data_IF_161821863871
#
_entry.id   IF_161821863871
#
_cell.length_a   1.000
_cell.length_b   1.000
_cell.length_c   1.000
_cell.angle_alpha   90.00
_cell.angle_beta   90.00
_cell.angle_gamma   90.00
#
_symmetry.space_group_name_H-M   'P 1'
#
loop_
_entity.id
_entity.type
_entity.pdbx_description
1 polymer ?
#
# COMPACT_ATOMS: atom_id res chain seq x y z
N UNK A 1 -5.00 36.40 -8.97
CA UNK A 1 -6.11 36.46 -10.11
C UNK A 1 -6.83 37.79 -9.92
N UNK A 2 -7.21 38.97 -10.49
CA UNK A 2 -8.00 39.73 -9.58
C UNK A 2 -9.62 39.53 -9.73
N UNK A 3 -9.81 39.60 -8.79
CA UNK A 3 -11.22 39.76 -8.45
C UNK A 3 -12.43 40.18 -9.75
N UNK A 4 -13.24 39.14 -10.65
CA UNK A 4 -13.92 39.87 -11.67
C UNK A 4 -15.03 41.28 -11.42
N UNK A 5 -15.21 40.98 -10.26
CA UNK A 5 -15.87 42.16 -9.77
C UNK A 5 -15.94 42.59 -8.01
N UNK A 6 -16.83 43.61 -7.55
CA UNK A 6 -16.93 44.11 -6.51
C UNK A 6 -18.18 43.79 -5.82
N UNK A 7 -18.18 43.66 -4.46
CA UNK A 7 -19.94 43.87 -3.68
C UNK A 7 -20.43 45.01 -4.40
N UNK A 8 -21.71 45.04 -4.73
CA UNK A 8 -22.75 44.57 -4.53
C UNK A 8 -22.97 43.72 -6.25
N UNK A 9 -22.43 43.96 -7.00
CA UNK A 9 -22.55 43.74 -8.64
C UNK A 9 -21.97 41.97 -8.63
N UNK A 10 -20.53 41.92 -7.92
CA UNK A 10 -20.38 40.28 -8.20
C UNK A 10 -20.78 39.73 -6.53
N UNK A 11 -21.46 38.61 -6.38
CA UNK A 11 -22.44 37.67 -5.01
C UNK A 11 -22.23 36.77 -5.19
N UNK A 12 -20.94 35.95 -5.43
CA UNK A 12 -20.57 34.58 -5.07
C UNK A 12 -21.85 33.87 -4.67
N UNK A 13 -22.59 34.03 -3.44
CA UNK A 13 -23.34 33.51 -2.96
C UNK A 13 -24.55 32.81 -3.92
N UNK A 14 -24.96 33.52 -5.25
CA UNK A 14 -25.75 33.43 -6.39
C UNK A 14 -25.56 32.14 -6.95
N UNK A 15 -24.25 31.50 -7.05
CA UNK A 15 -24.32 30.33 -7.42
C UNK A 15 -23.65 29.18 -6.55
N UNK A 16 -24.14 29.92 -5.40
CA UNK A 16 -24.23 28.52 -3.98
C UNK A 16 -25.30 28.21 -3.28
N UNK A 17 -26.48 29.18 -3.83
CA UNK A 17 -28.05 29.35 -3.63
C UNK A 17 -28.61 28.18 -3.85
N UNK A 18 -28.46 27.00 -5.22
CA UNK A 18 -29.58 25.98 -4.80
C UNK A 18 -28.38 25.12 -5.55
N UNK A 19 -29.00 23.70 -5.60
CA UNK A 19 -28.15 22.48 -5.63
C UNK A 19 -27.88 22.54 -7.19
N UNK A 20 -28.76 22.45 -8.19
CA UNK A 20 -28.42 22.94 -9.57
C UNK A 20 -26.93 24.05 -9.87
N UNK A 21 -27.41 24.69 -9.30
CA UNK A 21 -26.56 26.10 -9.75
C UNK A 21 -24.96 25.69 -9.23
N UNK A 22 -24.42 25.00 -7.79
CA UNK A 22 -23.29 24.50 -7.37
C UNK A 22 -22.70 22.94 -7.66
N UNK A 23 -23.70 21.84 -8.49
CA UNK A 23 -23.47 20.93 -9.57
C UNK A 23 -22.84 21.87 -10.70
N UNK A 24 -23.56 22.51 -11.32
CA UNK A 24 -22.89 23.28 -12.41
C UNK A 24 -21.33 23.53 -12.49
N UNK A 25 -20.87 24.82 -11.09
CA UNK A 25 -19.52 25.09 -10.95
C UNK A 25 -19.06 24.42 -10.06
N UNK A 26 -19.34 23.16 -9.87
CA UNK A 26 -18.14 21.92 -8.83
C UNK A 26 -16.78 21.97 -9.81
N UNK A 27 -15.87 22.02 -9.34
CA UNK A 27 -14.53 21.99 -9.95
C UNK A 27 -14.01 20.43 -9.35
N UNK A 28 -14.38 19.65 -8.78
CA UNK A 28 -14.21 18.43 -8.54
C UNK A 28 -14.97 17.33 -8.15
N UNK A 29 -15.30 16.25 -8.59
CA UNK A 29 -15.98 15.30 -8.03
C UNK A 29 -14.84 13.30 -7.68
N UNK A 30 -15.07 13.32 -6.42
CA UNK A 30 -13.98 12.06 -6.29
C UNK A 30 -15.40 11.16 -6.61
N UNK A 31 -14.65 10.23 -7.18
CA UNK A 31 -14.98 8.75 -7.53
C UNK A 31 -14.23 7.15 -7.07
N UNK A 32 -14.95 6.18 -7.28
CA UNK A 32 -14.54 5.01 -6.60
C UNK A 32 -13.07 5.11 -7.81
N UNK A 33 -12.75 5.57 -8.78
CA UNK A 33 -11.78 5.49 -9.69
C UNK A 33 -10.47 5.85 -8.69
N UNK A 34 -10.75 6.83 -7.79
CA UNK A 34 -9.40 7.92 -6.82
C UNK A 34 -9.22 6.79 -6.09
N UNK A 35 -9.95 5.86 -5.27
CA UNK A 35 -9.67 5.38 -4.01
C UNK A 35 -8.94 3.83 -4.24
N UNK A 36 -7.84 3.65 -3.49
CA UNK A 36 -6.70 2.76 -3.66
C UNK A 36 -7.35 2.17 -1.80
N UNK A 37 -7.50 0.80 -1.46
CA UNK A 37 -7.89 0.19 -0.09
C UNK A 37 -6.50 -0.65 0.25
N UNK A 38 -6.17 0.30 1.88
CA UNK A 38 -4.75 -0.72 2.16
C UNK A 38 -5.57 -1.54 2.66
N UNK A 39 -5.36 -2.44 2.96
CA UNK A 39 -5.51 -4.00 3.72
C UNK A 39 -4.28 -5.04 4.48
N UNK A 40 -4.61 -4.73 6.14
CA UNK A 40 -3.60 -5.87 6.58
C UNK A 40 -4.03 -7.27 6.29
N UNK A 41 -2.89 -7.85 5.90
CA UNK A 41 -3.07 -9.21 5.45
C UNK A 41 -2.58 -10.29 7.18
N UNK A 42 -2.62 -11.68 7.43
CA UNK A 42 -1.80 -12.17 8.24
C UNK A 42 -1.75 -13.52 7.89
N UNK A 43 -1.13 -14.59 8.68
CA UNK A 43 -1.24 -15.89 8.44
C UNK A 43 -2.36 -16.65 9.10
N UNK A 44 -2.94 -17.56 8.99
CA UNK A 44 -4.33 -18.52 9.17
C UNK A 44 -5.32 -18.35 8.32
N UNK A 45 -6.46 -18.84 8.99
CA UNK A 45 -7.92 -19.44 8.24
C UNK A 45 -8.99 -18.57 9.24
N UNK A 46 -9.95 -17.79 8.87
CA UNK A 46 -10.90 -17.28 9.22
C UNK A 46 -10.91 -16.42 10.17
N UNK A 47 -9.53 -15.79 9.75
CA UNK A 47 -9.42 -14.88 10.87
C UNK A 47 -9.62 -13.24 10.65
N UNK A 48 -10.48 -12.78 11.31
CA UNK A 48 -10.41 -10.85 11.70
C UNK A 48 -10.07 -10.44 13.05
N UNK A 49 -9.23 -9.63 13.15
CA UNK A 49 -8.99 -9.75 14.05
C UNK A 49 -9.17 -7.54 14.01
N UNK A 50 -9.91 -7.28 15.39
CA UNK A 50 -9.59 -5.66 14.70
C UNK A 50 -8.47 -5.04 15.45
N UNK A 51 -8.59 -4.37 14.97
CA UNK A 51 -7.31 -2.86 15.35
C UNK A 51 -7.67 -1.70 16.48
N UNK A 52 -7.57 -2.03 17.37
CA UNK A 52 -8.31 -1.16 18.48
C UNK A 52 -7.78 0.34 17.89
N UNK A 53 -7.05 0.97 17.71
CA UNK A 53 -6.51 2.07 17.31
C UNK A 53 -7.22 2.70 15.81
N UNK A 54 -7.90 1.80 15.10
CA UNK A 54 -8.38 2.12 13.90
C UNK A 54 -9.75 1.03 13.98
N UNK A 55 -10.85 2.00 14.59
CA UNK A 55 -12.04 1.49 14.74
C UNK A 55 -12.83 1.05 13.20
N UNK A 56 -13.12 -0.15 12.93
CA UNK A 56 -13.73 -0.79 11.90
C UNK A 56 -12.82 -0.91 10.77
N UNK A 57 -11.42 -1.18 11.35
CA UNK A 57 -10.65 -1.57 10.07
C UNK A 57 -9.87 -3.08 10.75
N UNK A 58 -9.42 -4.12 10.45
CA UNK A 58 -9.16 -5.10 10.95
C UNK A 58 -7.86 -5.74 10.12
N UNK A 59 -7.36 -6.72 10.81
CA UNK A 59 -6.21 -7.68 10.48
C UNK A 59 -6.95 -9.25 9.62
N UNK A 60 -6.68 -9.66 9.06
CA UNK A 60 -7.53 -10.68 7.98
C UNK A 60 -6.09 -11.62 7.42
N UNK A 61 -7.04 -13.07 7.51
CA UNK A 61 -6.18 -14.15 6.69
C UNK A 61 -6.79 -14.04 5.38
N UNK A 62 -6.16 -14.66 4.40
CA UNK A 62 -6.05 -14.14 3.21
C UNK A 62 -7.03 -15.00 2.40
N UNK A 63 -8.35 -15.91 3.32
CA UNK A 63 -9.41 -16.58 3.15
C UNK A 63 -10.62 -14.70 3.42
N UNK A 64 -10.57 -14.68 4.28
CA UNK A 64 -11.41 -13.16 5.03
C UNK A 64 -10.88 -12.38 3.67
N UNK A 65 -9.42 -12.01 3.46
CA UNK A 65 -9.34 -10.84 2.25
C UNK A 65 -10.24 -10.99 1.22
N UNK A 66 -9.91 -12.48 0.35
CA UNK A 66 -10.89 -12.21 -0.71
C UNK A 66 -12.12 -12.37 -1.15
N UNK A 67 -12.80 -12.13 0.61
CA UNK A 67 -14.32 -11.35 0.42
C UNK A 67 -14.02 -9.92 0.13
N UNK A 68 -13.21 -9.50 1.34
CA UNK A 68 -12.81 -7.82 1.08
C UNK A 68 -12.78 -7.22 -0.09
N UNK A 69 -11.70 -7.96 -1.25
CA UNK A 69 -11.45 -8.12 -2.21
C UNK A 69 -12.54 -8.05 -3.25
N UNK A 70 -13.76 -9.26 -2.85
CA UNK A 70 -14.61 -9.43 -3.69
C UNK A 70 -15.64 -8.09 -3.81
N UNK A 71 -16.31 -7.62 -2.55
CA UNK A 71 -16.57 -6.02 -2.04
C UNK A 71 -15.95 -5.14 -2.94
N UNK A 72 -14.38 -4.99 -2.85
CA UNK A 72 -13.73 -3.93 -3.08
C UNK A 72 -14.23 -3.66 -4.78
N UNK A 73 -14.08 -4.51 -5.48
CA UNK A 73 -13.97 -4.65 -6.82
C UNK A 73 -15.86 -4.35 -7.00
N UNK A 74 -16.94 -4.90 -6.56
CA UNK A 74 -18.13 -4.58 -6.73
C UNK A 74 -18.57 -3.27 -6.34
N UNK A 75 -17.16 -2.11 -4.91
CA UNK A 75 -18.18 -1.03 -5.16
C UNK A 75 -17.43 -0.08 -6.59
N UNK A 76 -16.29 -0.65 -7.08
CA UNK A 76 -15.63 0.16 -7.93
C UNK A 76 -14.18 0.65 -7.96
N UNK A 77 -13.78 0.04 -6.51
CA UNK A 77 -12.49 -0.14 -6.18
C UNK A 77 -11.18 -0.34 -6.97
N UNK A 78 -10.58 0.24 -7.61
CA UNK A 78 -9.55 -0.01 -9.21
C UNK A 78 -8.44 -0.99 -7.93
N UNK A 79 -8.28 -0.49 -6.91
CA UNK A 79 -6.78 -1.37 -6.35
C UNK A 79 -6.69 -1.58 -5.07
N UNK A 80 -6.34 -2.70 -4.23
CA UNK A 80 -5.49 -3.33 -3.06
C UNK A 80 -4.31 -2.60 -2.68
N UNK A 81 -4.04 -1.91 -1.55
CA UNK A 81 -2.50 -2.23 -1.44
C UNK A 81 -2.49 -2.97 -0.16
N UNK A 82 -1.29 -4.19 0.14
CA UNK A 82 -1.36 -4.96 1.01
C UNK A 82 -0.32 -4.43 2.08
N UNK A 83 -0.35 -4.64 3.28
CA UNK A 83 -0.03 -4.52 4.17
C UNK A 83 0.22 -6.02 5.36
N UNK A 84 1.12 -7.01 4.99
CA UNK A 84 1.96 -7.65 5.59
C UNK A 84 1.74 -7.71 7.16
N UNK A 85 1.39 -8.87 8.46
CA UNK A 85 1.05 -8.57 9.75
C UNK A 85 2.59 -9.67 10.03
N UNK A 86 3.62 -9.54 9.54
CA UNK A 86 4.59 -10.94 9.76
C UNK A 86 4.28 -10.79 11.38
N UNK A 87 4.69 -12.29 11.56
CA UNK A 87 4.48 -12.89 13.02
C UNK A 87 6.21 -12.95 13.59
N UNK A 88 6.05 -13.04 14.96
CA UNK A 88 7.94 -12.82 15.56
C UNK A 88 8.84 -13.63 15.07
N UNK A 89 8.34 -15.02 14.27
CA UNK A 89 8.84 -15.70 13.76
C UNK A 89 9.58 -15.69 12.38
N UNK A 90 8.82 -14.73 11.73
CA UNK A 90 9.23 -14.57 10.06
C UNK A 90 9.74 -13.10 10.13
N UNK A 91 10.38 -12.80 11.60
CA UNK A 91 11.09 -11.42 11.85
C UNK A 91 12.70 -11.84 11.78
N UNK A 92 13.37 -10.85 11.17
CA UNK A 92 15.17 -11.14 11.68
C UNK A 92 16.12 -9.62 11.40
N UNK A 93 17.07 -9.88 11.67
CA UNK A 93 17.74 -8.96 11.59
C UNK A 93 18.02 -8.55 9.88
N UNK A 94 18.06 -9.57 9.18
CA UNK A 94 18.81 -10.15 7.77
C UNK A 94 17.49 -9.54 7.08
N UNK A 95 16.09 -9.33 7.25
CA UNK A 95 14.51 -9.07 6.85
C UNK A 95 14.25 -10.17 5.70
N UNK A 96 15.17 -11.41 5.35
CA UNK A 96 14.87 -12.83 4.75
C UNK A 96 13.49 -12.93 3.97
N UNK A 97 12.36 -12.87 5.30
CA UNK A 97 11.25 -13.41 4.80
C UNK A 97 10.56 -12.18 4.30
N UNK A 98 11.04 -11.26 3.47
CA UNK A 98 10.63 -9.96 2.73
C UNK A 98 10.97 -10.29 1.16
N UNK A 99 11.72 -11.24 0.91
CA UNK A 99 12.27 -12.02 -0.69
C UNK A 99 11.59 -13.29 -0.47
N UNK A 100 10.78 -13.62 0.75
CA UNK A 100 10.78 -15.41 0.24
C UNK A 100 9.41 -15.67 -0.27
N UNK A 101 9.51 -16.20 -1.80
CA UNK A 101 8.72 -16.58 -2.66
C UNK A 101 7.28 -17.04 -2.28
N UNK A 102 7.58 -17.71 -0.62
CA UNK A 102 6.59 -18.93 -0.12
C UNK A 102 6.00 -18.37 0.79
N UNK A 103 6.76 -16.82 1.20
CA UNK A 103 6.18 -15.81 1.90
C UNK A 103 4.66 -15.79 1.90
N UNK A 104 4.19 -14.50 3.25
CA UNK A 104 2.74 -14.12 2.88
C UNK A 104 2.15 -13.35 1.91
N UNK A 105 3.11 -12.23 1.07
CA UNK A 105 2.84 -11.55 0.57
C UNK A 105 2.29 -12.00 -0.62
N UNK A 106 3.39 -12.82 -1.65
CA UNK A 106 3.41 -13.56 -2.51
C UNK A 106 2.70 -14.70 -2.71
N UNK A 107 2.07 -15.03 -1.82
CA UNK A 107 0.75 -16.29 -1.66
C UNK A 107 -0.49 -15.12 -1.71
N UNK A 108 -0.59 -14.37 -1.38
CA UNK A 108 -1.53 -13.28 -1.16
C UNK A 108 -1.94 -12.51 -2.54
N UNK A 109 -0.68 -12.23 -2.97
CA UNK A 109 -0.74 -11.74 -4.60
C UNK A 109 -1.30 -13.02 -5.09
N UNK A 110 -0.83 -14.00 -5.44
CA UNK A 110 -1.36 -14.66 -6.42
C UNK A 110 -2.49 -15.37 -6.04
N UNK A 111 -3.22 -15.43 -5.26
CA UNK A 111 -4.34 -16.09 -4.63
C UNK A 111 -5.42 -14.77 -5.33
N UNK A 112 -5.03 -13.72 -5.00
CA UNK A 112 -5.65 -12.12 -5.30
C UNK A 112 -5.95 -12.12 -6.64
N UNK A 113 -4.73 -12.03 -7.48
CA UNK A 113 -4.64 -11.80 -8.77
C UNK A 113 -5.60 -13.18 -9.95
N UNK A 114 -4.92 -14.54 -9.04
CA UNK A 114 -5.94 -15.95 -9.77
C UNK A 114 -7.91 -15.50 -9.30
N UNK A 115 -8.32 -15.15 -8.69
CA UNK A 115 -10.10 -14.94 -7.94
C UNK A 115 -10.40 -13.42 -9.16
N UNK A 116 -9.70 -12.50 -9.08
CA UNK A 116 -9.55 -11.09 -9.24
C UNK A 116 -8.55 -10.56 -10.46
N UNK A 117 -8.94 -11.20 -11.44
CA UNK A 117 -7.64 -10.78 -12.64
C UNK A 117 -7.33 -9.07 -13.03
N UNK A 118 -8.64 -8.70 -12.71
CA UNK A 118 -8.85 -7.33 -13.33
C UNK A 118 -8.47 -6.14 -11.78
N UNK A 119 -8.78 -6.36 -10.45
CA UNK A 119 -8.06 -6.10 -9.40
C UNK A 119 -6.88 -5.30 -9.30
N UNK A 120 -6.61 -4.51 -9.50
CA UNK A 120 -4.66 -4.11 -8.93
C UNK A 120 -4.61 -4.51 -7.72
N UNK A 121 -3.32 -4.79 -7.88
CA UNK A 121 -2.42 -5.16 -6.80
C UNK A 121 -1.29 -4.63 -6.72
N UNK A 122 -1.22 -3.82 -5.54
CA UNK A 122 0.04 -3.04 -4.86
C UNK A 122 0.54 -3.42 -3.88
N UNK A 123 1.86 -3.63 -3.79
CA UNK A 123 2.75 -4.04 -2.79
C UNK A 123 3.41 -3.17 -2.00
N UNK A 124 3.41 -3.17 -1.08
CA UNK A 124 4.42 -2.24 -0.17
C UNK A 124 5.72 -3.16 -0.35
N UNK A 125 7.13 -2.30 -0.31
CA UNK A 125 8.66 -2.89 -0.38
C UNK A 125 9.26 -2.04 0.69
N UNK A 126 9.42 -2.31 1.56
CA UNK A 126 10.23 -1.72 2.69
C UNK A 126 10.47 -3.29 3.61
N UNK A 127 11.41 -3.12 4.73
CA UNK A 127 11.85 -4.09 5.54
C UNK A 127 11.19 -4.59 7.27
N UNK A 128 10.66 -2.94 7.18
CA UNK A 128 10.00 -2.90 8.63
C UNK A 128 8.87 -3.79 9.07
N UNK A 129 8.35 -4.38 8.82
CA UNK A 129 7.02 -5.67 8.81
C UNK A 129 8.25 -6.50 9.26
N UNK A 130 9.38 -6.90 8.49
CA UNK A 130 10.35 -8.47 8.48
C UNK A 130 11.59 -8.15 9.30
N UNK A 131 12.07 -6.93 9.91
CA UNK A 131 13.19 -6.45 10.66
C UNK A 131 12.74 -6.87 11.91
N UNK A 132 13.13 -7.74 13.01
CA UNK A 132 13.44 -7.16 14.55
C UNK A 132 13.58 -6.35 15.12
N UNK A 133 13.90 -5.59 14.55
CA UNK A 133 13.82 -3.83 15.27
C UNK A 133 12.96 -2.61 14.56
N UNK A 134 12.35 -3.20 13.53
CA UNK A 134 11.35 -2.49 12.65
C UNK A 134 11.72 -1.27 12.44
N UNK A 135 12.95 -1.39 11.77
CA UNK A 135 13.49 -0.25 10.84
C UNK A 135 12.73 -0.79 9.43
N UNK A 136 13.13 0.19 8.66
CA UNK A 136 12.72 -0.16 7.17
C UNK A 136 14.00 -0.78 6.12
N UNK A 137 14.78 -0.86 6.63
CA UNK A 137 16.04 -1.01 6.26
C UNK A 137 17.26 -2.16 7.18
N UNK A 138 18.33 -2.64 6.86
CA UNK A 138 19.19 -2.99 7.16
C UNK A 138 20.04 -2.41 8.39
N UNK A 139 20.29 -2.62 9.33
CA UNK A 139 21.21 -2.11 10.66
C UNK A 139 22.83 -2.26 10.06
N UNK A 140 23.81 -1.91 10.78
CA UNK A 140 25.27 -2.19 10.34
C UNK A 140 25.54 -2.74 11.76
N UNK A 141 25.92 -3.59 11.80
CA UNK A 141 26.12 -4.67 12.74
C UNK A 141 27.51 -4.06 13.68
N UNK A 142 27.96 -2.92 13.09
CA UNK A 142 29.63 -2.56 13.56
C UNK A 142 29.48 -0.86 13.89
N UNK A 143 28.13 -0.03 13.70
CA UNK A 143 27.80 0.69 14.39
C UNK A 143 26.72 0.96 15.43
N UNK A 144 27.23 1.29 16.43
CA UNK A 144 26.31 0.94 18.18
C UNK A 144 25.20 1.82 18.01
N UNK A 145 25.04 2.63 17.12
CA UNK A 145 24.23 3.62 16.43
C UNK A 145 23.11 3.48 16.30
N UNK A 146 23.11 1.75 15.63
CA UNK A 146 21.99 1.49 15.16
C UNK A 146 21.57 2.14 13.67
N UNK A 147 22.70 2.75 12.44
CA UNK A 147 22.31 3.03 11.61
C UNK A 147 22.24 2.14 10.58
N UNK A 148 21.13 2.59 9.79
CA UNK A 148 20.30 1.77 8.33
C UNK A 148 20.97 2.26 7.31
N UNK A 149 22.08 0.82 7.09
CA UNK A 149 22.67 0.76 5.77
C UNK A 149 22.11 1.40 4.48
N UNK A 150 21.98 2.33 3.68
CA UNK A 150 21.66 2.68 2.49
C UNK A 150 21.62 1.77 1.36
N UNK A 151 22.58 0.92 0.58
CA UNK A 151 23.40 0.58 -0.13
C UNK A 151 22.47 -0.97 -0.12
N UNK A 152 23.04 -1.64 1.00
CA UNK A 152 22.51 -2.62 1.43
C UNK A 152 20.99 -3.15 1.59
N UNK A 153 20.62 -2.03 2.22
CA UNK A 153 19.17 -2.16 1.75
C UNK A 153 18.36 -1.81 0.25
N UNK A 154 18.62 -1.54 -0.14
CA UNK A 154 18.58 -1.30 -1.72
C UNK A 154 18.67 -2.69 -2.61
N UNK A 155 19.75 -3.39 -1.94
CA UNK A 155 19.81 -4.83 -2.61
C UNK A 155 18.19 -5.73 -2.37
N UNK A 156 18.20 -5.29 -1.05
CA UNK A 156 17.47 -6.21 -0.17
C UNK A 156 16.19 -5.61 -0.51
N UNK A 157 15.80 -4.51 -1.13
CA UNK A 157 14.37 -3.96 -1.83
C UNK A 157 14.19 -4.38 -2.86
N UNK A 158 15.29 -4.33 -4.00
CA UNK A 158 15.47 -5.23 -4.90
C UNK A 158 14.66 -6.30 -5.16
N UNK A 159 15.19 -7.55 -4.10
CA UNK A 159 14.92 -8.78 -4.06
C UNK A 159 13.18 -9.05 -3.71
N UNK A 160 13.09 -8.19 -2.64
CA UNK A 160 11.60 -8.29 -2.30
C UNK A 160 10.32 -7.36 -3.81
N UNK A 161 10.98 -6.66 -4.35
CA UNK A 161 10.19 -5.95 -5.39
C UNK A 161 10.17 -7.08 -6.63
N UNK A 162 11.45 -7.66 -6.83
CA UNK A 162 11.50 -9.02 -7.73
C UNK A 162 10.38 -10.31 -7.68
N UNK A 163 10.80 -10.64 -6.36
CA UNK A 163 9.62 -11.51 -5.80
C UNK A 163 7.90 -11.24 -5.92
N UNK A 164 7.93 -9.88 -5.43
CA UNK A 164 6.22 -9.67 -5.67
C UNK A 164 6.18 -9.35 -6.83
N UNK A 165 6.85 -8.79 -8.09
CA UNK A 165 6.40 -8.87 -9.17
C UNK A 165 6.47 -10.42 -9.88
N UNK A 166 7.24 -11.37 -9.55
CA UNK A 166 6.81 -12.72 -10.16
C UNK A 166 5.97 -13.29 -9.59
N UNK A 167 5.35 -12.96 -8.36
CA UNK A 167 4.05 -13.51 -7.51
C UNK A 167 2.71 -13.01 -8.46
N UNK A 168 3.19 -12.04 -9.31
CA UNK A 168 2.25 -11.12 -10.33
C UNK A 168 1.35 -9.70 -9.84
N UNK A 169 2.20 -9.05 -8.82
CA UNK A 169 1.81 -7.28 -8.14
C UNK A 169 1.32 -6.66 -9.79
N UNK A 170 0.87 -6.28 -9.76
CA UNK A 170 0.47 -4.62 -10.85
C UNK A 170 1.84 -3.87 -10.53
N UNK A 171 2.12 -3.63 -9.12
CA UNK A 171 2.36 -2.60 -9.06
C UNK A 171 3.24 -3.14 -7.42
N UNK A 172 4.86 -2.03 -7.20
CA UNK A 172 5.52 -2.18 -6.24
C UNK A 172 5.56 -0.84 -5.64
N UNK A 173 5.60 -1.15 -4.26
CA UNK A 173 5.22 0.85 -4.10
C UNK A 173 6.36 0.92 -2.79
N UNK A 174 7.55 1.26 -3.15
CA UNK A 174 8.76 1.25 -2.40
C UNK A 174 8.54 2.32 -1.04
N UNK A 175 8.08 2.24 -0.14
CA UNK A 175 8.29 2.82 1.31
C UNK A 175 9.50 3.22 2.13
N UNK A 176 10.26 2.49 1.73
CA UNK A 176 11.55 2.46 2.95
C UNK A 176 12.56 4.32 2.94
N UNK A 177 11.93 5.06 1.84
CA UNK A 177 12.85 6.79 1.87
C UNK A 177 14.58 6.19 1.51
N UNK A 178 14.96 5.24 1.03
CA UNK A 178 16.47 4.78 0.90
C UNK A 178 16.82 5.56 -0.05
N UNK A 179 17.93 6.35 -0.14
CA UNK A 179 18.83 7.03 -1.50
C UNK A 179 18.74 6.04 -2.88
N UNK A 180 18.20 6.82 -3.89
CA UNK A 180 18.56 5.67 -5.02
C UNK A 180 17.57 4.58 -5.01
N UNK A 181 16.75 4.06 -4.18
CA UNK A 181 15.80 2.65 -4.23
C UNK A 181 14.94 2.50 -6.05
N UNK A 182 14.54 3.98 -5.77
CA UNK A 182 13.57 3.37 -7.34
C UNK A 182 13.98 3.09 -8.41
N UNK A 183 15.74 3.80 -8.75
CA UNK A 183 16.85 3.26 -9.97
C UNK A 183 16.79 1.93 -9.67
N UNK A 184 17.53 1.75 -8.38
CA UNK A 184 17.71 0.42 -8.37
C UNK A 184 17.20 -0.74 -8.50
N UNK A 185 15.74 -0.48 -7.67
CA UNK A 185 13.76 -1.34 -8.23
C UNK A 185 13.50 -1.65 -9.89
N UNK A 186 14.06 -0.65 -10.54
CA UNK A 186 13.52 -0.15 -11.42
C UNK A 186 14.44 -1.21 -12.29
N UNK A 187 16.16 -1.38 -12.15
CA UNK A 187 17.11 -2.14 -12.78
C UNK A 187 16.66 -3.40 -12.62
N UNK A 188 16.34 -3.96 -11.76
CA UNK A 188 15.79 -5.54 -11.32
C UNK A 188 15.07 -5.71 -11.89
N UNK A 189 13.54 -5.14 -12.28
CA UNK A 189 12.69 -5.89 -12.87
C UNK A 189 12.36 -5.40 -14.51
N UNK A 190 13.41 -4.75 -15.08
CA UNK A 190 13.77 -4.83 -16.27
C UNK A 190 14.25 -5.68 -17.24
#
# INVERSE_FOLDING_TARGET
MRPTGAFPATRMRRMRRDDFSRRLMRESVLTPDDLIYPVFVLEGQGITEPVPSMPGVGRVSLDALLHVAEEAQMLGVPALALFPVIDAGGKSAGAEEAWNPDGLVPRVVQAVKARFPELGVITDVALDPYTSHGQDGLIDPADPRGYVMNDETLEALAKQALCHAQAGADVVAPSDMMDGRIARIRAELD
#
